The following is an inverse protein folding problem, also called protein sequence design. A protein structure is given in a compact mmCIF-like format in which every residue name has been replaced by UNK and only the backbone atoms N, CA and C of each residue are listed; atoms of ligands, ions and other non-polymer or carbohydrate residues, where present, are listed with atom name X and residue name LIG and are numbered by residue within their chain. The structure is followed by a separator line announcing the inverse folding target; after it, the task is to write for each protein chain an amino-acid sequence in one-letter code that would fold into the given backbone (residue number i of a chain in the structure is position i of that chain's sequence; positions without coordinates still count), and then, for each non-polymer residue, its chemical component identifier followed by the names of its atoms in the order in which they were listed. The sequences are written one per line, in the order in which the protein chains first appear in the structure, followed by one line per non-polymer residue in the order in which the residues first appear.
data_IF_668035599567
#
_entry.id   IF_668035599567
#
_cell.length_a   1.000
_cell.length_b   1.000
_cell.length_c   1.000
_cell.angle_alpha   90.00
_cell.angle_beta   90.00
_cell.angle_gamma   90.00
#
_symmetry.space_group_name_H-M   'P 1'
#
loop_
_entity.id
_entity.type
_entity.pdbx_description
1 polymer ?
#
# COMPACT_ATOMS: atom_id res chain seq x y z
N UNK A 1 10.77 7.88 6.31
CA UNK A 1 11.62 8.30 5.03
C UNK A 1 10.33 9.13 4.76
N UNK A 2 9.18 8.86 4.51
CA UNK A 2 8.18 10.27 4.31
C UNK A 2 8.24 11.45 5.03
N UNK A 3 8.27 11.31 6.62
CA UNK A 3 7.95 12.39 7.09
C UNK A 3 9.43 13.20 6.98
N UNK A 4 10.17 12.86 6.74
CA UNK A 4 12.10 13.43 6.77
C UNK A 4 11.64 14.72 5.15
N UNK A 5 11.30 13.69 4.37
CA UNK A 5 11.15 14.17 2.90
C UNK A 5 9.82 15.29 3.33
N UNK A 6 8.81 15.52 3.87
CA UNK A 6 7.86 16.49 4.03
C UNK A 6 8.49 17.84 4.92
N UNK A 7 9.13 17.40 5.97
CA UNK A 7 9.62 18.57 6.42
C UNK A 7 11.07 19.52 5.67
N UNK A 8 11.91 18.66 5.29
CA UNK A 8 12.50 18.76 3.66
C UNK A 8 11.69 19.71 2.97
N UNK A 9 10.64 19.57 2.26
CA UNK A 9 9.87 20.13 1.09
C UNK A 9 9.11 21.16 1.93
N UNK A 10 9.40 21.46 3.73
CA UNK A 10 8.36 22.53 4.20
C UNK A 10 7.09 22.57 4.38
N UNK A 11 6.52 21.32 3.83
CA UNK A 11 5.20 20.38 4.31
C UNK A 11 4.26 20.27 5.40
N UNK A 12 5.44 19.99 6.20
CA UNK A 12 4.95 19.93 7.78
C UNK A 12 6.38 20.45 8.51
N UNK A 13 6.46 20.92 9.87
CA UNK A 13 6.94 21.27 10.84
C UNK A 13 7.21 20.32 11.51
N UNK A 14 8.73 20.59 11.63
CA UNK A 14 9.68 19.40 12.34
C UNK A 14 9.19 19.24 13.29
N UNK A 15 8.69 17.82 13.69
CA UNK A 15 8.20 17.74 15.52
C UNK A 15 9.92 17.67 16.34
N UNK A 16 9.43 18.25 17.14
CA UNK A 16 11.18 19.13 18.52
C UNK A 16 10.62 18.52 19.96
N UNK A 17 9.48 17.83 20.06
CA UNK A 17 9.02 16.75 21.25
C UNK A 17 9.68 14.80 20.32
N UNK A 18 11.31 14.73 21.13
CA UNK A 18 11.71 13.43 20.77
C UNK A 18 10.57 12.98 20.91
N UNK A 19 9.65 12.50 22.13
CA UNK A 19 9.03 11.23 22.58
C UNK A 19 7.58 11.10 21.49
N UNK A 20 7.39 12.41 21.23
CA UNK A 20 6.09 12.35 20.20
C UNK A 20 6.48 11.66 19.00
N UNK A 21 7.77 12.63 18.23
CA UNK A 21 8.31 11.74 17.32
C UNK A 21 8.53 10.08 17.10
N UNK A 22 8.95 10.00 18.40
CA UNK A 22 9.01 8.48 18.53
C UNK A 22 7.78 7.48 18.81
N UNK A 23 6.41 8.25 19.11
CA UNK A 23 5.07 7.79 19.06
C UNK A 23 5.05 7.54 18.47
N UNK A 24 4.70 8.43 16.98
CA UNK A 24 4.71 7.92 15.68
C UNK A 24 5.26 7.24 15.23
N UNK A 25 6.86 7.26 15.13
CA UNK A 25 7.34 6.18 14.06
C UNK A 25 7.83 4.61 14.81
N UNK A 26 7.08 4.72 16.06
CA UNK A 26 7.20 3.47 16.79
C UNK A 26 5.43 2.90 16.88
N UNK A 27 4.75 3.27 16.41
CA UNK A 27 2.97 2.82 16.49
C UNK A 27 2.52 1.66 15.88
N UNK A 28 2.45 0.83 17.05
CA UNK A 28 2.61 -0.69 16.93
C UNK A 28 1.68 -1.41 15.32
N UNK A 29 0.59 -0.43 15.15
CA UNK A 29 -0.35 -0.80 14.58
C UNK A 29 0.47 -0.94 12.67
N UNK A 30 1.25 0.54 12.45
CA UNK A 30 1.87 0.36 11.37
C UNK A 30 3.04 -0.47 11.20
N UNK A 31 4.20 -0.65 12.22
CA UNK A 31 5.07 -1.18 11.95
C UNK A 31 4.99 -2.40 11.29
N UNK A 32 4.24 -3.63 11.74
CA UNK A 32 4.59 -4.67 11.42
C UNK A 32 3.68 -4.82 10.30
N UNK A 33 2.67 -4.60 9.47
CA UNK A 33 1.89 -4.35 8.75
C UNK A 33 0.78 -3.79 8.22
N UNK A 34 0.88 -2.54 8.66
CA UNK A 34 -0.12 -1.20 8.90
C UNK A 34 -0.21 -0.68 7.84
N UNK A 35 -0.99 0.37 7.62
CA UNK A 35 -1.51 1.25 6.43
C UNK A 35 0.30 1.93 6.77
N UNK A 36 0.41 3.15 5.23
CA UNK A 36 2.11 3.76 5.44
C UNK A 36 0.90 4.84 6.04
N UNK A 37 1.20 5.85 7.22
CA UNK A 37 0.72 6.61 7.54
C UNK A 37 1.39 7.59 7.22
N UNK A 38 0.65 8.99 6.55
CA UNK A 38 1.21 10.35 6.29
C UNK A 38 1.15 11.04 7.61
N UNK A 39 2.59 11.80 7.95
CA UNK A 39 2.56 12.63 9.39
C UNK A 39 1.45 13.56 10.10
N UNK A 40 0.86 14.23 9.07
CA UNK A 40 -0.15 14.99 9.18
C UNK A 40 -1.41 13.79 9.28
N UNK A 41 -1.51 12.95 8.54
CA UNK A 41 -2.84 12.10 9.26
C UNK A 41 -3.44 11.70 10.75
N UNK A 42 -1.84 11.01 11.27
CA UNK A 42 -1.79 10.06 12.06
C UNK A 42 -1.31 11.00 13.22
N UNK A 43 -0.30 12.00 13.28
CA UNK A 43 0.37 12.38 14.49
C UNK A 43 -0.62 13.44 15.28
N UNK A 44 -1.72 14.01 15.08
CA UNK A 44 -2.73 14.79 15.84
C UNK A 44 -2.93 13.70 16.55
N UNK A 45 -4.19 12.75 15.45
CA UNK A 45 -4.56 11.36 16.45
C UNK A 45 -3.84 10.66 17.71
N UNK A 46 -2.22 10.20 17.56
CA UNK A 46 -1.51 10.13 18.62
C UNK A 46 -1.06 10.88 19.84
N UNK A 47 -0.97 12.59 19.66
CA UNK A 47 -0.80 13.49 20.14
C UNK A 47 -2.08 13.79 21.05
N UNK A 48 -3.58 13.57 21.00
CA UNK A 48 -4.44 14.00 21.38
C UNK A 48 -5.04 12.83 21.92
N UNK A 49 -5.47 13.36 23.80
CA UNK A 49 -6.40 11.86 24.76
C UNK A 49 -7.75 11.52 23.83
N UNK A 50 -7.20 10.25 23.45
CA UNK A 50 -8.99 10.05 23.50
C UNK A 50 -9.71 9.58 24.65
N UNK A 51 -11.06 9.54 24.14
CA UNK A 51 -12.15 9.11 25.54
C UNK A 51 -12.32 7.48 25.23
N UNK A 52 -12.95 7.02 26.14
CA UNK A 52 -13.29 5.86 25.63
C UNK A 52 -14.62 5.73 24.96
N UNK A 53 -14.93 5.29 23.82
CA UNK A 53 -15.96 5.02 22.92
C UNK A 53 -16.38 3.64 22.34
N UNK A 54 -17.14 2.88 23.17
CA UNK A 54 -18.06 2.12 22.71
C UNK A 54 -18.11 1.26 21.58
N UNK A 55 -18.40 2.41 20.51
CA UNK A 55 -19.05 2.16 19.39
C UNK A 55 -17.85 1.95 18.88
N UNK A 56 -16.49 2.82 18.65
CA UNK A 56 -15.02 2.31 18.06
C UNK A 56 -14.67 0.93 18.59
N UNK A 57 -14.97 0.79 19.42
CA UNK A 57 -14.57 -0.46 20.49
C UNK A 57 -14.96 -2.26 20.15
N UNK A 58 -16.36 -1.70 19.73
CA UNK A 58 -17.49 -2.49 19.11
C UNK A 58 -16.84 -2.95 17.34
N UNK A 59 -16.93 -1.65 16.79
CA UNK A 59 -16.45 -1.59 15.02
C UNK A 59 -15.05 -1.85 14.68
N UNK A 60 -13.97 -1.70 15.68
CA UNK A 60 -12.26 -1.84 15.94
C UNK A 60 -12.59 -3.75 16.21
N UNK A 61 -13.36 -4.21 17.08
CA UNK A 61 -13.28 -5.58 17.39
C UNK A 61 -14.19 -6.91 16.46
N UNK A 62 -14.85 -5.98 15.61
CA UNK A 62 -15.62 -6.52 14.55
C UNK A 62 -14.56 -6.77 13.18
N UNK A 63 -14.00 -5.53 13.05
CA UNK A 63 -12.61 -5.44 11.79
C UNK A 63 -11.60 -6.54 12.28
N UNK A 64 -11.06 -6.68 13.70
CA UNK A 64 -10.15 -7.18 13.85
C UNK A 64 -10.29 -8.82 13.64
N UNK A 65 -12.05 -9.17 13.60
CA UNK A 65 -12.73 -10.81 13.71
C UNK A 65 -12.76 -11.26 12.16
N UNK A 66 -13.24 -10.25 11.45
CA UNK A 66 -13.05 -10.17 10.12
C UNK A 66 -11.98 -10.27 9.56
N UNK A 67 -10.55 -9.64 9.73
CA UNK A 67 -9.75 -9.40 9.16
C UNK A 67 -8.88 -10.94 9.69
N UNK A 68 -9.06 -11.21 10.55
CA UNK A 68 -8.32 -12.89 11.06
C UNK A 68 -9.52 -14.22 10.27
N UNK A 69 -10.77 -13.57 9.82
CA UNK A 69 -11.39 -14.24 9.58
C UNK A 69 -10.52 -14.87 8.35
N UNK A 70 -10.63 -13.50 7.56
CA UNK A 70 -9.88 -13.28 5.90
C UNK A 70 -8.19 -14.48 5.96
N UNK A 71 -7.81 -14.09 6.89
CA UNK A 71 -6.06 -14.41 6.70
C UNK A 71 -6.14 -15.57 7.52
N UNK A 72 -7.08 -16.15 8.57
CA UNK A 72 -7.02 -17.72 9.10
C UNK A 72 -7.98 -18.66 8.67
N UNK A 73 -8.81 -18.31 8.18
CA UNK A 73 -10.14 -19.23 7.52
C UNK A 73 -9.83 -19.49 6.06
N UNK A 74 -9.32 -17.65 5.62
CA UNK A 74 -9.56 -18.00 3.92
C UNK A 74 -7.92 -18.40 3.57
N UNK A 75 -7.09 -17.35 3.97
CA UNK A 75 -5.81 -17.27 3.05
C UNK A 75 -5.07 -18.14 3.62
N UNK A 76 -4.49 -18.65 5.00
CA UNK A 76 -3.85 -19.89 5.40
C UNK A 76 -4.60 -21.26 4.93
N UNK A 77 -5.67 -21.42 4.76
CA UNK A 77 -6.00 -22.99 3.93
C UNK A 77 -5.61 -22.56 2.56
N UNK A 78 -5.97 -21.68 1.90
CA UNK A 78 -5.59 -21.29 0.54
C UNK A 78 -4.12 -21.92 0.01
N UNK A 79 -3.30 -21.01 1.25
CA UNK A 79 -1.74 -21.35 0.88
C UNK A 79 -1.19 -23.05 1.12
N UNK A 80 -2.38 -23.73 1.40
CA UNK A 80 -2.24 -25.09 1.54
C UNK A 80 -2.30 -26.17 0.07
N UNK A 81 -3.69 -25.35 -0.47
CA UNK A 81 -4.09 -26.10 -1.80
C UNK A 81 -2.94 -25.60 -2.57
N UNK A 82 -2.33 -23.90 -2.84
CA UNK A 82 -1.45 -23.67 -3.80
C UNK A 82 -0.45 -24.44 -3.63
N UNK A 83 0.11 -24.64 -2.41
CA UNK A 83 1.14 -25.21 -2.10
C UNK A 83 1.16 -26.91 -2.67
N UNK A 84 0.01 -27.46 -2.54
CA UNK A 84 0.14 -28.79 -2.61
C UNK A 84 0.08 -28.68 -4.47
N UNK A 85 -0.46 -28.34 -5.48
CA UNK A 85 -0.23 -28.04 -6.67
C UNK A 85 0.94 -27.48 -7.37
N UNK A 86 1.38 -26.37 -6.42
CA UNK A 86 3.01 -26.09 -7.38
C UNK A 86 3.96 -26.82 -6.88
N UNK A 87 4.27 -27.60 -5.74
CA UNK A 87 5.32 -28.69 -5.35
C UNK A 87 5.41 -29.43 -6.34
N UNK A 88 4.65 -29.82 -7.33
CA UNK A 88 4.55 -30.85 -8.26
C UNK A 88 4.06 -30.02 -9.55
N UNK A 89 4.62 -28.75 -10.30
CA UNK A 89 4.00 -28.71 -11.28
C UNK A 89 3.57 -29.36 -12.52
N UNK A 90 4.72 -30.04 -12.81
CA UNK A 90 5.03 -31.29 -14.15
C UNK A 90 3.65 -32.59 -13.77
N UNK A 91 3.74 -32.78 -12.58
CA UNK A 91 2.24 -33.65 -12.08
C UNK A 91 1.09 -33.34 -12.40
N UNK A 92 0.63 -32.30 -12.41
CA UNK A 92 -0.46 -31.66 -12.90
C UNK A 92 -1.00 -31.36 -13.77
N UNK A 93 -2.22 -30.95 -14.31
CA UNK A 93 -1.91 -30.86 -15.61
C UNK A 93 -2.83 -29.27 -15.63
N UNK A 94 -2.79 -28.68 -17.00
CA UNK A 94 -2.57 -27.64 -16.68
C UNK A 94 -3.95 -26.75 -16.44
N UNK A 95 -4.69 -26.93 -16.20
CA UNK A 95 -5.94 -26.84 -15.39
C UNK A 95 -5.57 -26.69 -13.52
N UNK A 96 -5.18 -27.42 -13.46
CA UNK A 96 -4.77 -27.24 -12.20
C UNK A 96 -3.74 -26.06 -11.86
N UNK A 97 -2.88 -26.15 -12.59
CA UNK A 97 -2.01 -24.95 -12.52
C UNK A 97 -3.18 -23.81 -12.13
N UNK A 98 -3.54 -23.54 -13.33
CA UNK A 98 -4.42 -22.04 -13.53
C UNK A 98 -5.31 -22.27 -12.43
N UNK A 99 -6.18 -23.36 -12.20
CA UNK A 99 -6.75 -23.19 -10.86
C UNK A 99 -6.15 -22.67 -9.82
N UNK A 100 -4.29 -23.27 -9.50
CA UNK A 100 -3.45 -22.85 -8.19
C UNK A 100 -3.19 -20.96 -8.63
N UNK A 101 -2.82 -20.67 -9.84
CA UNK A 101 -3.09 -19.24 -9.91
C UNK A 101 -3.86 -18.07 -9.32
N UNK A 102 -5.28 -19.01 -9.46
CA UNK A 102 -6.44 -18.19 -9.20
C UNK A 102 -6.65 -18.24 -7.09
N UNK A 103 -6.43 -19.00 -6.86
CA UNK A 103 -6.50 -19.61 -5.49
C UNK A 103 -4.83 -18.58 -4.33
N UNK A 104 -3.71 -18.75 -5.24
CA UNK A 104 -2.94 -17.95 -5.16
C UNK A 104 -3.30 -16.06 -4.87
N UNK A 105 -4.10 -16.01 -6.41
CA UNK A 105 -4.35 -14.36 -6.21
C UNK A 105 -5.44 -14.08 -5.11
N UNK A 106 -6.49 -15.26 -4.62
CA UNK A 106 -6.95 -15.36 -3.31
C UNK A 106 -6.29 -14.68 -1.86
N UNK A 107 -5.85 -15.80 -1.94
CA UNK A 107 -4.71 -15.98 -0.67
C UNK A 107 -3.92 -14.52 -0.33
N UNK A 108 -3.09 -14.10 -1.60
CA UNK A 108 -2.19 -12.96 -1.52
C UNK A 108 -2.90 -11.49 -1.17
N UNK A 109 -4.57 -11.55 -1.50
CA UNK A 109 -5.70 -10.91 -1.62
C UNK A 109 -6.12 -10.99 0.70
N UNK A 110 -6.48 -12.40 0.46
CA UNK A 110 -7.00 -12.38 1.78
C UNK A 110 -6.44 -11.94 2.80
N UNK A 111 -4.70 -13.01 2.76
CA UNK A 111 -3.48 -12.84 3.91
C UNK A 111 -3.31 -11.16 4.37
N UNK A 112 -3.00 -10.54 2.90
CA UNK A 112 -2.57 -8.85 3.52
C UNK A 112 -3.92 -8.41 3.94
N UNK A 113 -4.95 -8.18 2.92
CA UNK A 113 -6.39 -7.60 3.43
C UNK A 113 -6.41 -8.07 4.79
N UNK A 114 -6.55 -8.89 5.06
CA UNK A 114 -6.97 -9.38 6.73
C UNK A 114 -5.75 -8.95 7.35
N UNK A 115 -4.65 -8.85 7.50
CA UNK A 115 -3.40 -8.41 8.09
C UNK A 115 -3.71 -6.76 8.63
N UNK A 116 -4.05 -6.08 7.53
CA UNK A 116 -4.46 -4.91 7.46
C UNK A 116 -5.89 -4.48 8.32
N UNK A 117 -6.32 -5.03 8.24
CA UNK A 117 -7.94 -5.06 8.65
C UNK A 117 -7.34 -5.08 10.54
N UNK A 118 -6.89 -6.17 10.56
CA UNK A 118 -6.54 -6.57 12.01
C UNK A 118 -6.05 -5.51 12.81
N UNK A 119 -4.82 -4.86 12.16
CA UNK A 119 -4.16 -3.34 13.12
C UNK A 119 -5.07 -2.25 12.47
N UNK A 120 -6.09 -1.89 11.74
CA UNK A 120 -6.81 -0.99 11.55
C UNK A 120 -7.94 -1.20 12.53
N UNK A 121 -8.36 -2.39 12.63
CA UNK A 121 -9.57 -2.43 13.80
C UNK A 121 -8.92 -2.33 15.25
N UNK A 122 -7.43 -2.85 15.08
CA UNK A 122 -6.65 -2.17 16.97
C UNK A 122 -6.44 -0.93 16.51
N UNK A 123 -6.31 -0.40 15.74
CA UNK A 123 -5.90 1.10 16.17
C UNK A 123 -7.45 1.86 16.08
N UNK A 124 -9.02 1.52 15.46
CA UNK A 124 -9.76 1.94 15.93
C UNK A 124 -10.51 1.59 17.03
N UNK A 125 -10.06 0.37 17.97
CA UNK A 125 -10.62 0.18 19.18
C UNK A 125 -9.75 1.42 20.63
N UNK A 126 -8.41 1.80 20.13
CA UNK A 126 -8.16 2.94 20.88
C UNK A 126 -8.22 4.45 20.46
N UNK A 127 -9.41 4.46 19.46
CA UNK A 127 -9.73 5.51 19.18
C UNK A 127 -8.91 5.98 17.47
N UNK A 128 -8.21 5.76 16.84
CA UNK A 128 -7.39 6.15 15.87
C UNK A 128 -7.93 5.53 14.78
N UNK A 129 -7.97 6.22 13.57
CA UNK A 129 -8.87 5.99 12.85
C UNK A 129 -7.16 5.95 11.47
N UNK A 130 -7.40 4.50 10.97
CA UNK A 130 -6.21 4.22 9.81
C UNK A 130 -6.74 4.44 8.76
N UNK A 131 -5.68 4.70 7.44
CA UNK A 131 -6.72 4.50 5.98
C UNK A 131 -6.47 4.04 5.81
N UNK A 132 -7.86 3.11 4.53
CA UNK A 132 -7.77 2.26 3.70
C UNK A 132 -6.78 1.62 3.02
N UNK A 133 -6.26 0.21 2.71
CA UNK A 133 -5.46 -0.32 2.09
C UNK A 133 -6.22 -1.00 0.47
N UNK A 134 -7.48 -1.35 0.92
CA UNK A 134 -7.86 -2.32 -0.17
C UNK A 134 -9.32 -1.74 -0.18
N UNK A 135 -9.64 -1.36 -1.58
CA UNK A 135 -10.97 -1.88 -2.40
C UNK A 135 -11.52 -2.60 -3.13
N UNK A 136 -11.93 -3.94 -2.67
CA UNK A 136 -12.20 -4.72 -3.47
C UNK A 136 -11.28 -4.45 -5.18
N UNK A 137 -10.32 -4.66 -4.86
CA UNK A 137 -9.64 -4.50 -6.42
C UNK A 137 -9.75 -5.37 -7.37
N UNK A 138 -10.19 -6.53 -7.41
CA UNK A 138 -10.60 -7.37 -8.13
C UNK A 138 -11.90 -7.46 -8.98
N UNK A 139 -12.56 -6.39 -8.26
CA UNK A 139 -13.74 -5.89 -8.98
C UNK A 139 -13.20 -4.31 -10.05
N UNK A 140 -12.03 -4.41 -10.28
CA UNK A 140 -11.57 -3.10 -11.34
C UNK A 140 -11.59 -3.55 -12.87
N UNK A 141 -11.86 -2.19 -13.20
CA UNK A 141 -12.55 -2.21 -14.83
C UNK A 141 -11.39 -2.00 -15.43
N UNK A 142 -10.38 -1.54 -15.02
CA UNK A 142 -8.98 -0.92 -15.63
C UNK A 142 -7.73 -1.38 -14.54
N UNK A 143 -6.83 -1.87 -14.74
CA UNK A 143 -5.07 -1.67 -14.22
C UNK A 143 -4.69 -0.20 -13.58
N UNK A 144 -5.57 0.87 -13.86
CA UNK A 144 -5.17 1.77 -13.24
C UNK A 144 -6.21 1.66 -12.21
N UNK A 145 -7.70 1.40 -12.25
CA UNK A 145 -8.27 1.46 -11.05
C UNK A 145 -7.77 0.24 -10.45
N UNK A 146 -7.11 -0.81 -10.89
CA UNK A 146 -6.57 -1.99 -9.51
C UNK A 146 -5.70 -1.18 -8.89
N UNK A 147 -4.67 -0.30 -9.33
CA UNK A 147 -3.45 -0.13 -8.52
C UNK A 147 -4.01 1.14 -7.55
N UNK A 148 -5.47 1.91 -8.02
CA UNK A 148 -5.98 2.53 -7.09
C UNK A 148 -6.95 2.18 -5.72
N UNK A 149 -7.31 0.74 -5.65
CA UNK A 149 -7.38 -0.02 -4.98
C UNK A 149 -6.94 -1.20 -4.73
N UNK A 150 -5.81 -1.10 -4.63
CA UNK A 150 -4.80 -2.81 -4.16
C UNK A 150 -3.64 -1.46 -3.72
N UNK A 151 -3.52 -1.89 -2.17
CA UNK A 151 -2.58 -1.13 -1.58
C UNK A 151 -2.21 0.06 -1.59
N UNK A 152 -3.19 0.72 -1.47
CA UNK A 152 -3.33 2.30 -1.41
C UNK A 152 -2.69 2.94 -1.03
N UNK A 153 -2.05 2.79 0.31
CA UNK A 153 -0.97 4.09 0.98
C UNK A 153 0.09 3.82 0.10
N UNK A 154 0.71 2.41 -0.14
CA UNK A 154 2.05 2.41 -0.65
C UNK A 154 1.53 2.86 -2.12
N UNK A 155 0.51 2.98 -3.17
CA UNK A 155 0.48 3.50 -4.19
C UNK A 155 0.70 5.04 -4.02
N UNK A 156 0.18 5.83 -2.83
CA UNK A 156 -0.19 7.32 -3.01
C UNK A 156 1.40 7.67 -2.30
N UNK A 157 1.74 6.62 -1.95
CA UNK A 157 3.04 6.74 -0.86
C UNK A 157 4.47 7.14 -2.05
N UNK A 158 4.21 5.91 -2.89
CA UNK A 158 4.73 5.96 -4.30
C UNK A 158 4.77 7.39 -5.21
N UNK A 159 3.90 7.42 -5.61
CA UNK A 159 3.10 8.79 -6.32
C UNK A 159 3.74 9.79 -5.54
N UNK A 160 3.68 10.12 -4.64
CA UNK A 160 4.09 11.83 -3.86
C UNK A 160 5.83 11.38 -3.42
N UNK A 161 6.53 10.98 -3.22
CA UNK A 161 7.73 10.54 -2.95
C UNK A 161 8.55 10.18 -4.18
N UNK A 162 8.49 9.82 -4.77
CA UNK A 162 9.16 9.41 -6.00
C UNK A 162 8.21 9.56 -7.61
N UNK A 163 6.88 8.97 -8.06
CA UNK A 163 6.53 9.83 -8.95
C UNK A 163 6.72 11.02 -9.16
N UNK A 164 5.79 11.98 -8.87
CA UNK A 164 5.48 13.43 -8.68
C UNK A 164 7.02 13.91 -8.83
N UNK A 165 8.22 13.79 -7.73
CA UNK A 165 9.04 14.13 -7.72
C UNK A 165 10.02 14.24 -9.18
N UNK A 166 10.11 13.04 -9.64
CA UNK A 166 10.79 12.65 -11.03
C UNK A 166 10.40 13.19 -11.81
N UNK A 167 8.74 13.64 -12.34
CA UNK A 167 7.90 13.94 -13.22
C UNK A 167 8.19 15.37 -13.40
N UNK A 168 8.55 16.12 -12.25
CA UNK A 168 8.80 17.63 -12.60
C UNK A 168 10.00 17.94 -12.50
N UNK A 169 10.88 16.59 -12.33
CA UNK A 169 12.81 16.99 -12.18
C UNK A 169 12.65 18.10 -13.27
N UNK A 170 13.87 18.77 -13.58
CA UNK A 170 14.13 19.39 -14.73
C UNK A 170 14.89 18.71 -16.42
N UNK A 171 15.18 17.18 -15.39
CA UNK A 171 15.28 16.10 -16.67
C UNK A 171 14.07 16.05 -17.39
N UNK A 172 13.13 15.49 -16.36
CA UNK A 172 11.48 14.95 -17.20
C UNK A 172 11.06 16.03 -18.02
N UNK A 173 11.82 17.45 -17.24
CA UNK A 173 10.89 18.84 -17.93
C UNK A 173 11.27 18.84 -19.35
N UNK A 174 12.69 18.45 -18.86
CA UNK A 174 13.71 18.87 -20.13
C UNK A 174 13.40 17.83 -21.25
N UNK A 175 13.41 16.57 -21.21
CA UNK A 175 12.51 15.34 -22.22
C UNK A 175 11.52 15.86 -22.86
N UNK A 176 10.56 16.04 -22.23
CA UNK A 176 9.19 16.63 -22.53
C UNK A 176 9.39 17.11 -23.91
N UNK A 177 10.30 18.73 -23.15
CA UNK A 177 10.45 20.15 -24.35
C UNK A 177 10.84 18.88 -25.70
N UNK A 178 12.32 18.65 -25.46
CA UNK A 178 12.91 17.95 -26.72
C UNK A 178 11.98 16.99 -27.27
N UNK A 179 11.16 16.37 -26.85
CA UNK A 179 10.34 15.72 -27.46
C UNK A 179 9.17 15.99 -28.60
N UNK A 180 8.75 17.27 -27.67
CA UNK A 180 8.05 18.03 -28.74
C UNK A 180 8.46 18.18 -30.41
N UNK A 181 9.89 18.96 -30.16
CA UNK A 181 10.71 19.55 -31.16
C UNK A 181 11.10 18.26 -32.47
N UNK A 182 10.82 16.73 -31.49
CA UNK A 182 11.84 15.54 -32.46
C UNK A 182 10.46 14.47 -32.77
N UNK A 183 8.89 14.92 -32.21
CA UNK A 183 8.55 13.23 -32.03
C UNK A 183 6.86 13.83 -31.70
N UNK A 184 6.20 12.71 -31.61
CA UNK A 184 4.41 13.45 -31.85
C UNK A 184 3.77 13.90 -30.50
N UNK A 185 2.72 14.94 -30.79
CA UNK A 185 2.45 15.37 -29.53
C UNK A 185 2.33 14.58 -28.71
N UNK A 186 1.72 13.17 -29.15
CA UNK A 186 1.18 12.20 -28.31
C UNK A 186 2.58 11.44 -27.36
N UNK A 187 3.28 11.02 -28.01
CA UNK A 187 4.47 10.54 -27.16
C UNK A 187 5.15 11.77 -26.70
N UNK A 188 5.60 12.95 -27.04
CA UNK A 188 6.23 13.94 -26.48
C UNK A 188 5.11 14.10 -24.30
N UNK A 189 4.15 13.94 -24.58
CA UNK A 189 2.92 14.06 -23.27
C UNK A 189 2.90 12.99 -22.62
N UNK A 190 3.08 11.91 -23.45
CA UNK A 190 3.05 10.47 -22.36
C UNK A 190 4.20 9.62 -22.35
N UNK A 191 5.15 9.98 -22.54
CA UNK A 191 6.82 8.75 -22.85
C UNK A 191 6.98 9.31 -21.34
N UNK A 192 7.63 10.70 -20.84
CA UNK A 192 8.07 11.33 -19.60
C UNK A 192 7.31 10.52 -18.41
N UNK A 193 6.12 10.56 -18.48
CA UNK A 193 4.88 9.85 -17.34
C UNK A 193 5.49 8.63 -17.09
N UNK A 194 5.21 7.76 -18.47
CA UNK A 194 5.71 6.05 -18.79
C UNK A 194 7.08 5.93 -17.99
N UNK A 195 7.93 6.61 -18.15
CA UNK A 195 9.33 6.14 -17.93
C UNK A 195 9.23 6.79 -16.48
N UNK A 196 8.46 7.66 -15.64
CA UNK A 196 8.92 7.88 -14.36
C UNK A 196 8.01 6.66 -13.99
N UNK A 197 6.57 6.28 -14.36
CA UNK A 197 6.16 5.05 -13.57
C UNK A 197 7.08 3.84 -13.98
N UNK A 198 7.73 3.66 -14.91
CA UNK A 198 8.92 2.63 -14.98
C UNK A 198 9.59 2.33 -13.92
N UNK A 199 10.61 3.88 -13.64
CA UNK A 199 11.44 3.62 -12.21
C UNK A 199 10.68 3.95 -11.44
N UNK A 200 9.54 4.03 -11.12
CA UNK A 200 8.48 3.54 -9.51
C UNK A 200 8.44 2.42 -9.09
N UNK A 201 8.06 1.68 -9.99
CA UNK A 201 7.86 0.38 -10.19
C UNK A 201 8.96 -0.62 -10.24
N UNK A 202 10.09 0.00 -10.74
CA UNK A 202 11.61 -0.79 -10.56
C UNK A 202 11.96 -0.73 -9.03
N UNK A 203 11.88 0.42 -8.62
CA UNK A 203 12.15 1.10 -7.06
C UNK A 203 11.20 -0.08 -5.71
N UNK A 204 10.00 -0.16 -6.43
CA UNK A 204 8.96 -1.15 -5.51
C UNK A 204 9.23 -1.95 -5.65
N UNK A 205 9.95 -2.74 -7.13
CA UNK A 205 10.30 -4.13 -7.12
C UNK A 205 11.46 -4.84 -6.39
N UNK A 206 12.69 -3.44 -6.39
CA UNK A 206 13.97 -3.70 -5.47
C UNK A 206 13.92 -3.75 -4.26
N UNK A 207 12.76 -3.03 -3.39
CA UNK A 207 12.39 -2.64 -2.17
C UNK A 207 11.72 -4.18 -2.01
N UNK A 208 11.02 -4.70 -2.27
CA UNK A 208 10.12 -6.28 -2.14
C UNK A 208 10.76 -7.04 -2.61
N UNK A 209 12.45 -6.65 -2.58
CA UNK A 209 13.57 -7.84 -3.21
C UNK A 209 13.73 -8.63 -4.20
N UNK A 210 14.86 -9.11 -4.73
CA UNK A 210 14.40 -9.60 -5.69
C UNK A 210 14.64 -11.43 -5.29
N UNK A 211 13.64 -12.27 -4.84
CA UNK A 211 13.99 -13.87 -4.68
C UNK A 211 13.18 -14.55 -5.88
#
# INVERSE_FOLDING_TARGET
MGYLIDVYQEKVKAQKNFFKLALFVSFFPQIIQGPIAVYDDLAGQLYEGHVFDYDKLKRGALLVLWGAFKKMVIGDRAVVVMNYILSDVHGFSGSYVLFAAVVYALQLYTDFSGGIDIVRGIGEMFGITMAENFRQPYFSRSLTEYWHRWHITLGNWCRNYIFYPLSISKRFLNMGKFLKKHSTKHIAKVLPGSIASVITFLVIGIWHGAN
#
